data_IF_458185785739
#
_entry.id   IF_458185785739
#
_cell.length_a   1.000
_cell.length_b   1.000
_cell.length_c   1.000
_cell.angle_alpha   90.00
_cell.angle_beta   90.00
_cell.angle_gamma   90.00
#
_symmetry.space_group_name_H-M   'P 1'
#
loop_
_entity.id
_entity.type
_entity.pdbx_description
1 polymer ?
#
# COMPACT_ATOMS: atom_id res chain seq x y z
N UNK A 1 5.82 26.80 -11.39
CA UNK A 1 4.84 25.22 -11.25
C UNK A 1 5.88 24.73 -11.81
N UNK A 2 5.32 23.09 -10.74
CA UNK A 2 6.33 22.02 -11.12
C UNK A 2 5.65 21.19 -12.37
N UNK A 3 6.58 21.06 -13.38
CA UNK A 3 5.75 20.16 -14.68
C UNK A 3 5.99 18.83 -14.12
N UNK A 4 4.53 17.85 -13.66
CA UNK A 4 4.61 16.80 -13.65
C UNK A 4 4.81 15.99 -14.84
N UNK A 5 5.52 14.70 -14.40
CA UNK A 5 5.82 13.90 -15.22
C UNK A 5 4.43 12.87 -16.08
N UNK A 6 3.62 12.56 -16.57
CA UNK A 6 2.91 11.98 -17.42
C UNK A 6 3.10 10.24 -17.10
N UNK A 7 2.31 9.50 -16.66
CA UNK A 7 2.33 8.64 -16.11
C UNK A 7 1.10 7.13 -16.70
N UNK A 8 1.22 6.08 -16.39
CA UNK A 8 0.25 5.44 -16.80
C UNK A 8 -1.37 5.33 -15.96
N UNK A 9 -1.05 5.89 -14.78
CA UNK A 9 -2.32 6.12 -13.86
C UNK A 9 -3.45 6.82 -14.46
N UNK A 10 -2.67 8.01 -15.38
CA UNK A 10 -4.26 8.92 -16.17
C UNK A 10 -4.03 9.02 -17.74
N UNK A 11 -3.78 7.12 -17.83
CA UNK A 11 -3.59 7.31 -19.16
C UNK A 11 -4.41 6.65 -19.74
N UNK A 12 -5.06 7.52 -21.65
CA UNK A 12 -5.97 7.05 -22.08
C UNK A 12 -5.78 6.35 -23.07
N UNK A 13 -6.39 5.93 -24.04
CA UNK A 13 -6.58 4.85 -25.24
C UNK A 13 -7.51 5.97 -26.38
N UNK A 14 -7.23 6.46 -27.06
CA UNK A 14 -7.64 7.61 -28.48
C UNK A 14 -7.60 6.54 -29.66
N UNK A 15 -9.27 5.87 -29.71
CA UNK A 15 -9.33 5.46 -30.88
C UNK A 15 -9.84 6.35 -32.21
N UNK A 16 -9.06 6.58 -33.13
CA UNK A 16 -9.08 7.36 -34.36
C UNK A 16 -8.73 7.40 -35.88
N UNK A 17 -10.28 7.77 -36.36
CA UNK A 17 -9.97 7.60 -38.14
C UNK A 17 -9.59 8.53 -38.94
N UNK A 18 -8.57 8.29 -39.26
CA UNK A 18 -7.92 9.34 -39.99
C UNK A 18 -7.78 9.13 -41.83
N UNK A 19 -7.62 10.03 -42.54
CA UNK A 19 -7.95 9.70 -44.35
C UNK A 19 -6.34 8.93 -44.20
N UNK A 20 -6.40 7.71 -45.60
CA UNK A 20 -5.06 6.92 -45.53
C UNK A 20 -4.46 8.26 -46.46
N UNK A 21 -3.27 9.04 -45.74
CA UNK A 21 -2.35 9.35 -46.49
C UNK A 21 -1.04 10.46 -45.69
N UNK A 22 -0.46 10.60 -46.06
CA UNK A 22 0.80 11.03 -45.37
C UNK A 22 0.64 12.10 -44.72
N UNK A 23 1.08 12.10 -43.60
CA UNK A 23 1.06 13.03 -42.27
C UNK A 23 0.18 12.79 -41.32
N UNK A 24 -1.14 12.42 -41.43
CA UNK A 24 -2.30 12.31 -40.78
C UNK A 24 -1.74 11.76 -39.30
N UNK A 25 -0.76 10.47 -39.25
CA UNK A 25 -0.86 9.76 -38.12
C UNK A 25 0.62 11.02 -37.08
N UNK A 26 1.32 11.51 -38.60
CA UNK A 26 2.21 12.86 -37.58
C UNK A 26 1.47 14.15 -36.95
N UNK A 27 0.61 14.70 -37.77
CA UNK A 27 -0.57 15.30 -36.93
C UNK A 27 -1.08 15.00 -35.80
N UNK A 28 -1.42 13.71 -35.48
CA UNK A 28 -2.25 13.55 -33.98
C UNK A 28 -0.87 13.32 -33.08
N UNK A 29 0.15 12.61 -33.19
CA UNK A 29 1.44 12.98 -32.26
C UNK A 29 1.90 13.87 -32.18
N UNK A 30 2.16 14.66 -32.99
CA UNK A 30 2.63 16.30 -33.01
C UNK A 30 1.20 16.91 -31.66
N UNK A 31 0.47 17.05 -32.23
CA UNK A 31 -0.79 17.40 -31.32
C UNK A 31 -0.67 17.09 -29.53
N UNK A 32 -0.42 15.51 -29.94
CA UNK A 32 -0.56 14.97 -28.16
C UNK A 32 0.86 15.45 -27.71
N UNK A 33 1.74 15.47 -27.98
CA UNK A 33 3.16 15.89 -27.53
C UNK A 33 3.18 17.24 -27.42
N UNK A 34 2.58 18.64 -27.94
CA UNK A 34 2.58 19.84 -27.93
C UNK A 34 1.96 19.87 -26.57
N UNK A 35 0.82 18.87 -26.25
CA UNK A 35 0.12 19.74 -24.87
C UNK A 35 1.16 18.70 -23.88
N UNK A 36 1.79 18.32 -23.93
CA UNK A 36 3.00 17.71 -22.85
C UNK A 36 2.51 16.03 -23.14
N UNK A 37 1.93 15.21 -23.46
CA UNK A 37 1.33 14.22 -23.20
C UNK A 37 2.45 13.19 -24.04
N UNK A 38 2.54 11.38 -23.42
CA UNK A 38 3.74 10.86 -23.45
C UNK A 38 3.13 10.02 -24.14
N UNK A 39 3.28 9.64 -25.47
CA UNK A 39 2.77 8.70 -26.18
C UNK A 39 3.22 7.04 -25.76
N UNK A 40 2.23 6.55 -26.07
CA UNK A 40 2.44 4.88 -25.94
C UNK A 40 2.58 3.90 -27.21
N UNK A 41 1.78 2.85 -26.90
CA UNK A 41 1.24 2.10 -28.10
C UNK A 41 0.93 2.56 -29.19
N UNK A 42 1.09 2.90 -30.57
CA UNK A 42 0.20 3.33 -31.51
C UNK A 42 -0.05 1.72 -32.45
N UNK A 43 -1.40 1.41 -32.54
CA UNK A 43 -2.00 0.03 -33.14
C UNK A 43 -2.72 0.33 -34.33
N UNK A 44 -2.70 -0.54 -35.38
CA UNK A 44 -3.32 -0.06 -36.38
C UNK A 44 -4.31 -1.29 -36.48
N UNK A 45 -5.94 -0.53 -36.56
CA UNK A 45 -6.56 -2.15 -36.28
C UNK A 45 -7.76 -1.57 -37.54
N UNK A 46 -7.52 -1.06 -38.51
CA UNK A 46 -8.07 -1.02 -39.94
C UNK A 46 -7.33 0.01 -40.82
N UNK A 47 -7.22 -0.60 -41.98
CA UNK A 47 -6.62 0.40 -43.51
C UNK A 47 -7.76 0.12 -44.34
N UNK A 48 -8.25 0.79 -45.29
CA UNK A 48 -8.91 1.13 -46.47
C UNK A 48 -7.93 1.72 -47.39
N UNK A 49 -8.51 1.92 -48.53
CA UNK A 49 -7.90 2.70 -49.26
C UNK A 49 -8.45 4.62 -48.82
N UNK A 50 -9.20 4.87 -47.99
CA UNK A 50 -9.86 5.75 -47.57
C UNK A 50 -9.35 6.38 -46.60
N UNK A 51 -9.28 5.39 -45.37
CA UNK A 51 -9.47 5.67 -43.92
C UNK A 51 -8.26 4.67 -43.32
N UNK A 52 -7.40 5.03 -42.16
CA UNK A 52 -7.01 4.37 -41.21
C UNK A 52 -7.50 4.58 -39.83
N UNK A 53 -7.87 3.63 -39.32
CA UNK A 53 -8.15 3.78 -37.52
C UNK A 53 -7.15 2.88 -36.91
N UNK A 54 -7.09 3.73 -35.88
CA UNK A 54 -5.79 3.49 -35.04
C UNK A 54 -6.02 3.63 -33.44
N UNK A 55 -5.63 3.00 -33.12
CA UNK A 55 -5.73 3.42 -31.20
C UNK A 55 -3.99 4.07 -30.63
N UNK A 56 -4.47 4.93 -30.21
CA UNK A 56 -3.13 5.45 -29.25
C UNK A 56 -3.29 5.48 -27.72
N UNK A 57 -2.70 4.80 -27.28
CA UNK A 57 -1.74 4.67 -25.93
C UNK A 57 -1.51 6.55 -25.83
N UNK A 58 -1.92 6.98 -24.76
CA UNK A 58 -1.43 8.28 -24.10
C UNK A 58 -1.11 8.61 -22.82
N UNK A 59 -0.22 8.45 -21.85
CA UNK A 59 0.71 8.49 -20.79
C UNK A 59 -0.50 10.38 -20.44
N UNK A 60 -0.97 10.99 -19.37
CA UNK A 60 -1.37 12.26 -18.80
C UNK A 60 -0.41 12.09 -17.36
N UNK A 61 -0.20 13.19 -17.01
CA UNK A 61 -0.20 13.48 -15.39
C UNK A 61 -1.10 13.84 -14.43
N UNK A 62 -2.44 13.92 -15.20
CA UNK A 62 -3.74 14.37 -14.70
C UNK A 62 -4.85 14.30 -14.91
N UNK A 63 -6.24 14.05 -14.95
CA UNK A 63 -7.09 14.28 -15.61
C UNK A 63 -7.63 15.59 -16.36
N UNK A 64 -7.16 16.65 -16.22
CA UNK A 64 -7.38 17.56 -16.46
C UNK A 64 -6.22 17.89 -17.59
N UNK A 65 -4.97 17.43 -17.54
CA UNK A 65 -4.34 16.95 -18.72
C UNK A 65 -4.45 16.56 -19.43
N UNK A 66 -5.17 15.09 -19.32
CA UNK A 66 -6.12 14.26 -20.22
C UNK A 66 -6.83 14.54 -20.83
N UNK A 67 -7.54 15.55 -20.75
CA UNK A 67 -8.73 16.44 -21.09
C UNK A 67 -8.22 17.49 -22.60
N UNK A 68 -7.17 17.79 -22.02
CA UNK A 68 -6.33 18.87 -22.57
C UNK A 68 -5.83 17.96 -23.79
N UNK A 69 -5.14 16.94 -23.71
CA UNK A 69 -4.55 15.94 -24.82
C UNK A 69 -5.53 15.76 -25.85
N UNK A 70 -6.69 15.40 -25.69
CA UNK A 70 -7.82 14.80 -26.05
C UNK A 70 -8.37 16.16 -27.15
N UNK A 71 -8.59 16.84 -26.02
CA UNK A 71 -9.51 18.55 -26.80
C UNK A 71 -8.26 18.81 -28.05
N UNK A 72 -6.76 18.88 -28.44
CA UNK A 72 -6.13 18.85 -28.91
C UNK A 72 -5.69 18.09 -30.01
N UNK A 73 -6.18 16.75 -30.11
CA UNK A 73 -6.18 15.59 -31.14
C UNK A 73 -8.31 16.38 -31.95
N UNK A 74 -8.69 16.20 -30.98
CA UNK A 74 -10.38 16.77 -31.78
C UNK A 74 -10.52 18.09 -32.44
N UNK A 75 -9.80 18.64 -32.19
CA UNK A 75 -9.30 20.08 -32.74
C UNK A 75 -8.76 20.23 -34.01
N UNK A 76 -7.69 18.54 -34.25
CA UNK A 76 -6.94 18.45 -35.66
C UNK A 76 -8.40 17.92 -36.88
N UNK A 77 -7.86 19.04 -38.09
CA UNK A 77 -8.91 18.82 -39.30
C UNK A 77 -8.63 17.26 -39.63
N UNK A 78 -9.62 16.93 -39.89
CA UNK A 78 -9.82 15.72 -40.95
C UNK A 78 -9.98 14.29 -40.00
N UNK A 79 -9.63 14.89 -38.26
CA UNK A 79 -9.43 13.39 -37.69
C UNK A 79 -10.95 13.42 -37.06
N UNK A 80 -11.05 12.18 -36.93
CA UNK A 80 -12.56 11.51 -36.08
C UNK A 80 -12.22 11.05 -34.51
N UNK A 81 -12.20 11.25 -33.85
CA UNK A 81 -11.90 10.37 -32.52
C UNK A 81 -13.82 9.75 -32.35
N UNK A 82 -13.06 8.32 -32.37
CA UNK A 82 -14.13 7.19 -33.04
C UNK A 82 -14.48 7.09 -31.44
N UNK A 83 -13.41 6.68 -30.06
CA UNK A 83 -13.74 6.26 -29.22
C UNK A 83 -12.72 6.96 -28.17
N UNK A 84 -13.13 6.85 -27.26
CA UNK A 84 -12.04 7.32 -25.92
C UNK A 84 -11.83 6.60 -24.24
N UNK A 85 -11.15 5.61 -24.16
CA UNK A 85 -11.12 4.98 -22.74
C UNK A 85 -10.25 5.65 -21.71
N UNK A 86 -10.50 5.59 -20.78
CA UNK A 86 -9.91 5.79 -19.72
C UNK A 86 -9.13 4.03 -19.18
N UNK A 87 -7.92 4.38 -19.35
CA UNK A 87 -7.61 3.32 -19.04
C UNK A 87 -7.75 2.24 -17.64
N UNK A 88 -7.34 3.27 -16.91
CA UNK A 88 -8.14 3.13 -15.33
C UNK A 88 -9.15 2.63 -15.37
N UNK A 89 -10.37 3.27 -15.82
CA UNK A 89 -11.60 2.91 -15.43
C UNK A 89 -12.09 1.54 -16.51
N UNK A 90 -11.75 1.54 -17.49
CA UNK A 90 -11.84 0.22 -18.48
C UNK A 90 -10.98 -0.94 -17.32
N UNK A 91 -10.15 -0.92 -16.79
CA UNK A 91 -9.57 -2.03 -16.06
C UNK A 91 -10.64 -2.60 -15.16
N UNK A 92 -11.44 -1.62 -14.31
CA UNK A 92 -12.32 -2.13 -13.33
C UNK A 92 -13.66 -2.30 -13.90
N UNK A 93 -13.91 -2.10 -14.95
CA UNK A 93 -15.36 -3.07 -15.38
C UNK A 93 -15.31 -3.99 -14.99
N UNK A 94 -16.38 -4.18 -14.18
CA UNK A 94 -16.47 -5.72 -13.66
C UNK A 94 -16.04 -6.14 -12.47
N UNK A 95 -14.85 -5.30 -11.87
CA UNK A 95 -14.40 -5.32 -10.86
C UNK A 95 -12.67 -6.30 -11.27
N UNK A 96 -11.89 -6.36 -10.35
CA UNK A 96 -11.11 -6.94 -10.23
C UNK A 96 -10.29 -8.55 -10.22
N UNK A 97 -11.46 -8.89 -9.39
CA UNK A 97 -11.38 -10.54 -7.87
C UNK A 97 -12.52 -11.26 -8.61
N UNK A 98 -12.38 -12.61 -9.02
CA UNK A 98 -13.61 -13.34 -9.36
C UNK A 98 -13.37 -14.80 -8.14
N UNK A 99 -14.51 -15.58 -7.85
CA UNK A 99 -14.55 -16.86 -6.91
C UNK A 99 -14.02 -17.92 -8.30
N UNK A 100 -13.35 -18.79 -7.93
CA UNK A 100 -12.76 -19.88 -8.75
C UNK A 100 -13.25 -21.04 -7.65
N UNK A 101 -13.47 -22.31 -8.36
CA UNK A 101 -13.68 -23.47 -7.40
C UNK A 101 -12.27 -24.25 -8.23
N UNK A 102 -11.52 -24.77 -6.41
CA UNK A 102 -10.70 -25.68 -6.71
C UNK A 102 -10.35 -26.40 -7.86
N UNK A 103 -12.15 -27.40 -7.72
CA UNK A 103 -11.82 -28.26 -8.62
C UNK A 103 -13.12 -28.24 -9.70
N UNK A 104 -13.01 -29.03 -10.86
CA UNK A 104 -14.40 -28.77 -11.21
C UNK A 104 -15.41 -30.00 -11.30
N UNK A 105 -16.49 -29.30 -11.46
CA UNK A 105 -17.20 -30.52 -11.20
C UNK A 105 -17.87 -31.24 -12.56
N UNK A 106 -17.73 -32.25 -13.31
CA UNK A 106 -17.97 -32.75 -14.46
C UNK A 106 -18.89 -33.46 -14.59
N UNK A 107 -18.88 -34.25 -13.51
CA UNK A 107 -20.42 -35.35 -13.58
C UNK A 107 -20.63 -35.68 -12.14
N UNK A 108 -21.98 -36.02 -12.53
CA UNK A 108 -22.71 -36.59 -11.23
C UNK A 108 -21.71 -36.83 -9.78
N UNK A 109 -21.26 -37.72 -10.12
CA UNK A 109 -20.03 -38.09 -8.95
C UNK A 109 -19.22 -36.76 -8.02
N UNK A 110 -18.77 -36.04 -9.10
CA UNK A 110 -18.20 -34.49 -8.40
C UNK A 110 -18.92 -33.93 -8.03
N UNK A 111 -20.42 -33.53 -8.02
CA UNK A 111 -21.07 -32.77 -7.81
C UNK A 111 -21.67 -33.63 -5.71
N UNK A 112 -21.70 -35.11 -6.43
CA UNK A 112 -22.14 -35.88 -4.75
C UNK A 112 -21.02 -35.38 -4.00
N UNK A 113 -19.98 -35.65 -4.01
CA UNK A 113 -19.17 -35.51 -3.66
C UNK A 113 -18.53 -33.94 -2.46
N UNK A 114 -18.56 -33.12 -3.62
CA UNK A 114 -18.27 -31.25 -3.28
C UNK A 114 -19.22 -31.07 -2.34
N UNK A 115 -20.86 -31.48 -3.19
CA UNK A 115 -22.35 -31.07 -2.30
C UNK A 115 -23.28 -32.06 -2.28
N UNK A 116 -23.97 -32.32 -2.06
CA UNK A 116 -25.23 -33.29 -1.22
C UNK A 116 -24.97 -35.03 -2.00
N UNK A 117 -24.81 -35.87 -1.30
CA UNK A 117 -24.77 -36.12 0.28
C UNK A 117 -23.42 -35.97 0.46
N UNK A 118 -22.56 -36.16 0.47
CA UNK A 118 -21.08 -36.02 0.44
C UNK A 118 -20.78 -35.13 1.66
N UNK A 119 -21.09 -33.69 1.53
CA UNK A 119 -20.41 -32.93 2.04
C UNK A 119 -21.26 -32.57 3.47
N UNK A 120 -22.38 -33.09 3.93
CA UNK A 120 -22.13 -33.83 5.14
C UNK A 120 -22.00 -34.43 6.40
N UNK A 121 -20.99 -35.25 5.59
CA UNK A 121 -19.85 -35.89 6.29
C UNK A 121 -18.96 -35.30 6.95
N UNK A 122 -18.58 -33.93 6.07
CA UNK A 122 -17.81 -32.92 6.04
C UNK A 122 -17.85 -32.06 7.47
N UNK A 123 -19.41 -31.15 7.44
CA UNK A 123 -19.57 -31.00 8.34
C UNK A 123 -19.83 -31.81 9.50
N UNK A 124 -19.84 -32.84 9.52
CA UNK A 124 -20.21 -33.88 11.02
C UNK A 124 -18.42 -33.63 11.37
N UNK A 125 -17.67 -34.21 10.89
CA UNK A 125 -16.11 -34.39 10.91
C UNK A 125 -15.50 -32.89 11.72
N UNK A 126 -16.31 -32.04 10.59
CA UNK A 126 -15.67 -30.25 11.62
C UNK A 126 -16.68 -30.32 12.85
N UNK A 127 -17.76 -30.64 13.10
CA UNK A 127 -18.63 -30.56 14.27
C UNK A 127 -18.29 -31.50 15.16
N UNK A 128 -17.40 -32.44 14.80
CA UNK A 128 -16.95 -33.32 15.95
C UNK A 128 -15.28 -32.97 16.37
N UNK A 129 -14.64 -32.50 15.71
CA UNK A 129 -13.37 -32.02 15.38
C UNK A 129 -13.06 -30.67 15.11
N UNK A 130 -13.37 -29.62 15.83
CA UNK A 130 -12.62 -28.30 15.55
C UNK A 130 -11.86 -27.97 14.46
N UNK A 131 -11.16 -28.59 15.11
CA UNK A 131 -10.06 -28.49 14.30
C UNK A 131 -9.80 -28.69 12.86
N UNK A 132 -10.43 -29.56 12.21
CA UNK A 132 -10.57 -29.91 11.00
C UNK A 132 -10.90 -28.61 9.92
N UNK A 133 -11.15 -27.56 10.80
CA UNK A 133 -12.34 -26.58 9.49
C UNK A 133 -10.78 -26.25 8.91
N UNK A 134 -9.01 -25.94 9.62
CA UNK A 134 -8.42 -25.61 8.58
C UNK A 134 -8.39 -26.78 7.90
N UNK A 135 -7.96 -27.91 7.94
CA UNK A 135 -7.49 -29.01 7.12
C UNK A 135 -8.71 -29.31 5.55
N UNK A 136 -10.12 -28.97 6.25
CA UNK A 136 -11.42 -29.66 5.31
C UNK A 136 -11.95 -28.13 4.44
N UNK A 137 -11.60 -26.84 4.98
CA UNK A 137 -11.88 -26.16 4.55
C UNK A 137 -11.04 -24.74 3.90
N UNK A 138 -11.99 -23.62 3.34
CA UNK A 138 -10.97 -22.60 3.24
C UNK A 138 -10.14 -21.35 4.02
N UNK A 139 -10.95 -21.78 5.23
CA UNK A 139 -9.89 -20.78 6.51
C UNK A 139 -8.97 -20.90 6.62
N UNK A 140 -8.15 -22.20 6.22
CA UNK A 140 -6.43 -22.43 6.31
C UNK A 140 -5.64 -21.12 5.15
N UNK A 141 -6.47 -20.61 4.27
CA UNK A 141 -5.41 -19.90 3.33
C UNK A 141 -6.62 -18.48 2.94
N UNK A 142 -7.91 -18.20 3.94
CA UNK A 142 -8.70 -16.96 3.65
C UNK A 142 -8.49 -15.73 4.80
N UNK A 143 -8.32 -14.65 3.77
CA UNK A 143 -8.32 -13.58 4.85
C UNK A 143 -9.15 -12.40 4.41
N UNK A 144 -9.94 -11.61 5.91
CA UNK A 144 -11.18 -10.93 5.54
C UNK A 144 -10.27 -9.62 5.04
N UNK A 145 -10.20 -8.83 4.54
CA UNK A 145 -9.84 -7.45 4.53
C UNK A 145 -10.89 -6.52 4.64
N UNK A 146 -11.00 -6.14 6.06
CA UNK A 146 -12.36 -5.33 6.41
C UNK A 146 -11.46 -3.99 6.49
N UNK A 147 -13.09 -3.16 6.09
CA UNK A 147 -12.67 -2.02 6.25
C UNK A 147 -14.28 -1.18 6.81
N UNK A 148 -14.29 0.18 6.65
CA UNK A 148 -15.48 1.20 7.17
C UNK A 148 -15.34 2.65 5.90
N UNK A 149 -14.33 1.98 4.79
CA UNK A 149 -13.62 3.30 4.24
C UNK A 149 -13.74 4.67 4.50
N UNK A 150 -13.52 4.90 6.05
CA UNK A 150 -13.28 6.28 6.79
C UNK A 150 -11.80 6.62 6.47
N UNK A 151 -10.97 6.23 5.36
CA UNK A 151 -9.74 6.57 5.34
C UNK A 151 -9.04 5.80 4.42
N UNK A 152 -9.77 6.02 2.96
CA UNK A 152 -9.57 5.64 2.07
C UNK A 152 -8.55 6.44 1.21
N UNK A 153 -6.63 5.97 1.65
CA UNK A 153 -5.68 6.20 0.70
C UNK A 153 -5.38 7.90 1.53
N UNK A 154 -5.51 8.54 0.77
CA UNK A 154 -5.38 10.41 0.98
C UNK A 154 -6.46 11.13 0.89
N UNK A 155 -7.68 10.38 0.65
CA UNK A 155 -8.98 10.66 0.18
C UNK A 155 -9.51 10.89 1.11
N UNK A 156 -9.53 10.36 2.39
CA UNK A 156 -10.35 10.38 3.32
C UNK A 156 -11.92 9.19 3.58
N UNK A 157 -13.00 9.65 3.92
CA UNK A 157 -13.69 9.11 4.21
C UNK A 157 -14.87 8.85 3.03
N UNK A 158 -14.97 7.72 2.02
CA UNK A 158 -15.58 7.76 0.94
C UNK A 158 -16.28 6.69 1.60
N UNK A 159 -16.38 5.71 2.55
CA UNK A 159 -17.51 4.81 2.83
C UNK A 159 -17.46 3.72 2.59
N UNK A 160 -18.01 2.62 2.81
CA UNK A 160 -17.61 1.11 2.28
C UNK A 160 -17.67 0.93 0.55
N UNK A 161 -19.00 1.85 0.30
CA UNK A 161 -18.82 1.67 -1.49
C UNK A 161 -17.46 2.20 -2.15
N UNK A 162 -16.93 3.51 -1.52
CA UNK A 162 -15.61 3.81 -2.64
C UNK A 162 -14.30 2.92 -2.46
N UNK A 163 -14.56 2.92 -0.67
CA UNK A 163 -13.30 1.62 -0.73
C UNK A 163 -12.82 0.22 -1.52
N UNK A 164 -13.94 -0.23 -1.83
CA UNK A 164 -14.19 -1.43 -2.03
C UNK A 164 -13.11 -1.49 -3.19
N UNK A 165 -12.75 -0.63 -4.61
CA UNK A 165 -11.97 -0.54 -5.12
C UNK A 165 -10.86 -1.02 -4.66
N UNK A 166 -10.28 -0.40 -3.96
CA UNK A 166 -9.03 -0.32 -2.91
C UNK A 166 -8.68 -2.13 -2.49
N UNK A 167 -9.93 -2.14 -1.44
CA UNK A 167 -9.98 -3.71 -1.12
C UNK A 167 -9.86 -4.53 -2.02
N UNK A 168 -10.72 -4.59 -3.17
CA UNK A 168 -10.32 -5.51 -4.38
C UNK A 168 -8.93 -5.88 -4.56
N UNK A 169 -7.97 -4.48 -4.82
CA UNK A 169 -6.80 -4.35 -5.27
C UNK A 169 -5.72 -4.98 -4.22
N UNK A 170 -6.30 -4.77 -2.72
CA UNK A 170 -5.24 -5.75 -1.53
C UNK A 170 -6.12 -7.36 -1.82
N UNK A 171 -6.99 -7.23 -2.32
CA UNK A 171 -7.29 -9.39 -2.29
C UNK A 171 -6.29 -9.87 -3.56
N UNK A 172 -6.32 -8.97 -4.84
CA UNK A 172 -5.10 -9.16 -5.75
C UNK A 172 -3.65 -9.36 -5.42
N UNK A 173 -3.51 -8.29 -4.69
CA UNK A 173 -2.00 -8.02 -4.16
C UNK A 173 -1.92 -9.78 -2.90
N UNK A 174 -3.03 -9.69 -2.14
CA UNK A 174 -2.37 -11.12 -1.27
C UNK A 174 -2.29 -12.46 -2.40
N UNK A 175 -3.54 -12.88 -3.21
CA UNK A 175 -3.25 -13.97 -4.37
C UNK A 175 -1.72 -13.95 -5.21
N UNK A 176 -1.16 -12.69 -5.70
CA UNK A 176 -0.86 -12.71 -6.70
C UNK A 176 1.13 -12.64 -5.41
N UNK A 177 1.20 -12.12 -4.79
CA UNK A 177 2.15 -12.28 -4.06
C UNK A 177 2.73 -13.52 -3.07
N UNK A 178 1.74 -13.79 -2.47
CA UNK A 178 1.45 -15.10 -1.16
C UNK A 178 0.63 -16.23 -1.58
N UNK A 179 0.00 -15.91 -2.55
CA UNK A 179 -0.96 -17.24 -2.79
C UNK A 179 -2.55 -17.38 -1.69
N UNK A 180 -2.29 -16.21 -1.02
CA UNK A 180 -3.45 -16.01 -0.18
C UNK A 180 -4.62 -15.35 -0.62
N UNK A 181 -5.82 -16.21 -0.34
CA UNK A 181 -6.98 -15.99 -0.97
C UNK A 181 -7.95 -14.87 0.17
N UNK A 182 -7.95 -13.93 -0.09
CA UNK A 182 -8.44 -12.84 0.29
C UNK A 182 -9.80 -12.02 -0.28
N UNK A 183 -10.43 -11.40 0.65
CA UNK A 183 -11.83 -11.43 0.39
C UNK A 183 -12.16 -10.24 0.68
N UNK A 184 -12.90 -8.96 0.21
CA UNK A 184 -13.10 -7.87 0.63
C UNK A 184 -14.40 -7.80 1.31
N UNK A 185 -14.24 -6.91 2.50
CA UNK A 185 -15.34 -6.79 3.44
C UNK A 185 -15.48 -5.41 4.04
N UNK A 186 -16.13 -4.93 3.09
CA UNK A 186 -16.60 -3.34 3.47
C UNK A 186 -18.10 -2.66 4.04
N UNK A 187 -17.90 -2.85 5.25
CA UNK A 187 -18.76 -2.46 6.31
C UNK A 187 -19.30 -1.00 6.07
N UNK A 188 -20.45 -1.03 6.07
CA UNK A 188 -21.92 0.27 6.16
C UNK A 188 -22.08 0.40 7.78
N UNK A 189 -20.63 0.84 8.28
CA UNK A 189 -21.09 1.17 10.00
C UNK A 189 -19.75 1.58 9.56
N UNK A 190 -19.45 2.70 10.79
CA UNK A 190 -18.51 3.47 11.57
C UNK A 190 -18.52 3.39 13.06
N UNK A 191 -19.21 2.45 13.84
CA UNK A 191 -19.47 2.37 14.85
C UNK A 191 -17.97 1.29 15.55
N UNK A 192 -17.77 1.74 16.61
CA UNK A 192 -16.34 0.97 16.37
C UNK A 192 -16.84 -0.36 17.41
N UNK A 193 -18.01 -0.42 18.36
CA UNK A 193 -18.42 -1.84 18.54
C UNK A 193 -19.39 -2.69 17.67
N UNK A 194 -19.93 -1.83 16.77
CA UNK A 194 -20.34 -2.82 15.61
C UNK A 194 -19.44 -3.55 14.41
N UNK A 195 -18.31 -2.25 14.68
CA UNK A 195 -17.25 -3.17 13.36
C UNK A 195 -16.29 -4.48 14.39
N UNK A 196 -16.63 -4.52 15.37
CA UNK A 196 -15.89 -5.61 16.31
C UNK A 196 -16.55 -6.44 16.35
N UNK A 197 -18.21 -6.52 17.15
CA UNK A 197 -19.06 -7.12 16.79
C UNK A 197 -19.40 -8.09 15.31
N UNK A 198 -19.33 -7.40 14.19
CA UNK A 198 -19.40 -8.13 12.87
C UNK A 198 -18.12 -8.77 12.72
N UNK A 199 -17.04 -8.30 12.37
CA UNK A 199 -15.97 -8.94 12.32
C UNK A 199 -15.71 -10.12 13.09
N UNK A 200 -15.97 -10.44 14.37
CA UNK A 200 -16.08 -11.32 15.19
C UNK A 200 -17.17 -12.33 14.74
N UNK A 201 -18.41 -11.67 14.43
CA UNK A 201 -19.13 -13.11 13.84
C UNK A 201 -19.00 -13.72 12.52
N UNK A 202 -17.96 -12.72 11.46
CA UNK A 202 -17.38 -13.49 10.34
C UNK A 202 -16.20 -14.21 10.90
N UNK A 203 -15.37 -14.02 11.78
CA UNK A 203 -14.01 -14.88 11.75
C UNK A 203 -14.32 -16.41 11.42
N UNK A 204 -14.96 -16.56 11.53
CA UNK A 204 -14.68 -18.69 11.50
C UNK A 204 -14.94 -18.92 10.44
N UNK A 205 -14.64 -18.43 8.87
CA UNK A 205 -14.34 -17.96 7.92
C UNK A 205 -13.23 -17.72 7.88
N UNK A 206 -12.33 -17.37 7.88
CA UNK A 206 -10.82 -16.62 7.93
C UNK A 206 -10.36 -17.26 8.65
N UNK A 207 -9.18 -17.56 8.05
CA UNK A 207 -7.86 -17.67 9.38
C UNK A 207 -6.99 -16.58 9.52
N UNK A 208 -7.14 -15.34 8.95
CA UNK A 208 -6.96 -14.07 9.31
C UNK A 208 -7.75 -12.53 9.00
N UNK A 209 -7.04 -11.83 9.55
CA UNK A 209 -7.98 -10.42 9.38
C UNK A 209 -7.48 -9.59 9.49
N UNK A 210 -6.72 -8.62 8.22
CA UNK A 210 -6.35 -7.61 7.53
C UNK A 210 -7.49 -6.31 7.89
N UNK A 211 -7.21 -5.08 8.81
CA UNK A 211 -8.07 -4.15 8.66
C UNK A 211 -7.56 -3.35 7.98
N UNK A 212 -8.15 -2.36 7.43
CA UNK A 212 -7.77 -1.26 6.35
C UNK A 212 -8.49 -0.08 6.20
N UNK A 213 -8.04 1.37 5.45
CA UNK A 213 -8.73 1.99 5.78
C UNK A 213 -9.21 3.00 6.77
N UNK A 214 -9.46 2.37 7.93
CA UNK A 214 -9.95 2.74 9.10
C UNK A 214 -9.51 4.08 9.42
N UNK A 215 -10.52 5.03 9.95
CA UNK A 215 -9.66 6.26 10.54
C UNK A 215 -9.11 6.45 12.45
N UNK A 216 -8.13 6.86 12.49
CA UNK A 216 -7.59 7.35 13.71
C UNK A 216 -8.66 8.48 14.30
N UNK A 217 -8.70 7.52 15.59
CA UNK A 217 -8.05 6.98 16.52
C UNK A 217 -8.94 5.46 16.56
N UNK A 218 -10.19 5.31 15.95
CA UNK A 218 -10.97 4.23 15.99
C UNK A 218 -10.22 2.80 15.89
N UNK A 219 -9.53 3.22 14.73
CA UNK A 219 -8.53 2.39 14.12
C UNK A 219 -7.92 1.27 15.34
N UNK A 220 -6.99 1.99 16.45
CA UNK A 220 -6.30 1.43 17.73
C UNK A 220 -7.12 0.83 18.01
N UNK A 221 -8.57 1.38 18.51
CA UNK A 221 -9.35 0.42 20.05
C UNK A 221 -10.02 -0.87 18.58
N UNK A 222 -10.40 -0.75 18.00
CA UNK A 222 -10.82 -1.69 16.81
C UNK A 222 -9.55 -2.89 16.68
N UNK A 223 -8.91 -2.83 16.46
CA UNK A 223 -7.65 -3.79 16.10
C UNK A 223 -7.31 -4.23 17.67
N UNK A 224 -7.26 -3.24 18.98
CA UNK A 224 -6.74 -4.38 19.97
C UNK A 224 -8.28 -4.71 20.46
N UNK A 225 -9.39 -4.71 20.48
CA UNK A 225 -10.34 -5.40 20.62
C UNK A 225 -10.40 -6.57 20.26
N UNK A 226 -10.41 -6.72 18.67
CA UNK A 226 -10.16 -7.75 17.66
C UNK A 226 -9.07 -8.78 18.41
N UNK A 227 -8.27 -8.13 18.27
CA UNK A 227 -6.94 -9.04 19.18
C UNK A 227 -7.14 -9.76 20.16
N UNK A 228 -7.51 -9.45 21.12
CA UNK A 228 -8.36 -9.57 22.64
C UNK A 228 -9.27 -10.96 22.62
N UNK A 229 -9.94 -11.03 21.42
CA UNK A 229 -11.24 -11.13 21.30
C UNK A 229 -11.76 -12.60 20.26
N UNK A 230 -10.49 -12.61 19.09
CA UNK A 230 -9.99 -13.34 18.18
C UNK A 230 -8.69 -14.32 18.60
N UNK A 231 -8.83 -15.82 17.66
CA UNK A 231 -7.92 -16.65 18.19
C UNK A 231 -7.36 -16.86 16.48
N UNK A 232 -7.68 -15.75 15.57
CA UNK A 232 -6.82 -15.79 14.60
C UNK A 232 -5.95 -14.37 14.48
N UNK A 233 -5.13 -14.23 13.48
CA UNK A 233 -3.78 -12.91 13.30
C UNK A 233 -5.07 -12.01 12.70
N UNK A 234 -4.83 -10.83 13.71
CA UNK A 234 -5.64 -9.74 13.11
C UNK A 234 -3.98 -8.25 12.35
N UNK A 235 -4.22 -7.88 11.63
CA UNK A 235 -2.77 -6.86 11.40
C UNK A 235 -4.29 -5.84 10.88
N UNK A 236 -3.82 -4.78 11.08
CA UNK A 236 -3.76 -3.37 10.28
C UNK A 236 -2.53 -2.59 9.99
N UNK A 237 -3.32 -3.08 8.28
CA UNK A 237 -1.73 -2.92 7.08
C UNK A 237 -1.51 -1.44 6.68
N UNK A 238 -2.18 -0.62 7.28
CA UNK A 238 -1.77 1.25 7.38
C UNK A 238 -0.95 1.51 8.18
N UNK A 239 -0.97 1.10 9.49
CA UNK A 239 -0.58 1.01 10.61
C UNK A 239 0.84 0.10 10.83
N UNK A 240 0.86 -1.02 10.95
CA UNK A 240 1.90 -1.83 10.94
C UNK A 240 2.77 -2.18 9.66
N UNK A 241 2.15 -2.42 8.63
CA UNK A 241 2.32 -2.55 7.15
C UNK A 241 3.88 -1.68 6.55
N UNK A 242 2.90 -0.62 7.39
CA UNK A 242 3.75 1.00 6.78
C UNK A 242 5.22 0.98 7.95
N UNK A 243 4.65 0.55 8.94
CA UNK A 243 5.51 0.27 9.88
C UNK A 243 7.00 -0.03 9.64
N UNK A 244 6.96 -1.62 9.28
CA UNK A 244 7.55 -2.64 8.87
C UNK A 244 8.57 -2.12 7.50
N UNK A 245 7.95 -1.36 6.56
CA UNK A 245 8.18 -1.41 5.68
C UNK A 245 9.32 0.09 5.61
N UNK A 246 8.90 0.66 6.51
CA UNK A 246 9.78 2.07 6.78
C UNK A 246 10.93 1.42 7.75
N UNK A 247 10.90 0.28 8.60
CA UNK A 247 11.94 0.20 9.71
C UNK A 247 13.03 -0.57 8.67
N UNK A 248 12.45 -1.38 7.29
CA UNK A 248 13.76 -2.28 6.62
C UNK A 248 13.88 -1.07 5.80
N UNK A 249 13.33 -0.47 5.31
CA UNK A 249 14.08 0.73 4.41
C UNK A 249 15.03 1.96 5.10
N UNK A 250 14.76 2.16 6.50
CA UNK A 250 15.71 2.30 6.76
C UNK A 250 17.06 1.92 8.07
N UNK A 251 16.83 0.31 7.80
CA UNK A 251 18.06 -0.29 8.37
C UNK A 251 18.80 -0.02 7.32
N UNK A 252 18.60 -0.47 6.46
CA UNK A 252 19.54 -0.46 4.93
C UNK A 252 19.86 1.44 4.75
N UNK A 253 19.33 2.44 4.68
CA UNK A 253 20.16 3.93 4.79
C UNK A 253 20.83 4.22 6.12
N UNK A 254 20.57 3.53 7.10
CA UNK A 254 21.63 3.58 8.28
C UNK A 254 22.77 3.09 7.83
N UNK A 255 23.27 1.95 7.13
CA UNK A 255 24.18 1.14 6.64
C UNK A 255 24.82 2.09 6.00
N UNK A 256 23.92 2.27 4.83
CA UNK A 256 24.51 3.27 3.62
C UNK A 256 25.02 4.62 4.78
N UNK A 257 25.01 5.29 4.99
CA UNK A 257 25.15 6.81 5.87
C UNK A 257 26.59 6.51 6.97
N UNK A 258 25.91 4.93 7.52
CA UNK A 258 27.28 4.47 8.23
C UNK A 258 26.56 5.23 10.06
N UNK A 259 25.38 5.25 10.40
CA UNK A 259 24.63 5.59 11.55
C UNK A 259 23.93 4.65 12.12
N UNK A 260 24.07 4.85 13.49
CA UNK A 260 23.63 3.94 14.11
C UNK A 260 22.06 4.20 14.49
N UNK A 261 21.19 3.68 14.75
CA UNK A 261 19.73 3.74 15.19
C UNK A 261 19.32 4.63 16.79
N UNK A 262 20.53 4.13 17.65
CA UNK A 262 20.26 4.36 19.01
C UNK A 262 20.85 5.74 18.95
N UNK A 263 21.79 6.51 17.89
CA UNK A 263 22.49 7.82 18.06
C UNK A 263 21.60 9.04 17.30
N UNK A 264 20.87 8.80 16.69
CA UNK A 264 20.39 9.69 15.84
C UNK A 264 19.10 10.14 16.36
N UNK A 265 18.46 11.66 15.77
CA UNK A 265 17.07 12.29 16.21
C UNK A 265 16.47 11.85 14.77
N UNK A 266 15.26 10.91 14.83
CA UNK A 266 13.93 10.68 14.16
C UNK A 266 13.09 12.10 14.02
N UNK A 267 12.43 12.31 13.11
CA UNK A 267 11.37 13.39 13.02
C UNK A 267 10.50 12.18 12.26
N UNK A 268 9.24 12.51 12.98
CA UNK A 268 8.09 11.52 11.75
C UNK A 268 6.96 12.47 11.87
N UNK A 269 6.78 13.41 10.68
CA UNK A 269 5.18 14.06 10.04
C UNK A 269 4.21 13.33 10.28
N UNK A 270 2.99 13.40 11.12
CA UNK A 270 2.01 12.81 10.91
C UNK A 270 1.99 12.40 11.98
N UNK A 271 1.33 12.15 13.45
CA UNK A 271 0.46 11.54 14.33
C UNK A 271 -0.47 10.84 14.67
N UNK A 272 -0.96 9.70 13.35
CA UNK A 272 -2.23 9.22 13.05
C UNK A 272 -1.83 7.92 13.13
N UNK A 273 -2.63 6.75 12.50
CA UNK A 273 -2.30 5.62 12.60
C UNK A 273 -0.78 4.97 12.04
N UNK A 274 -0.37 5.43 11.03
CA UNK A 274 1.03 4.98 10.39
C UNK A 274 2.03 5.34 11.16
N UNK A 275 2.13 7.05 11.87
CA UNK A 275 3.07 7.43 12.58
C UNK A 275 3.12 7.11 14.18
N UNK A 276 2.41 6.81 14.58
CA UNK A 276 2.11 6.24 15.89
C UNK A 276 2.78 4.93 15.72
N UNK A 277 2.31 3.71 14.56
CA UNK A 277 3.10 2.37 14.55
C UNK A 277 4.52 2.30 14.18
N UNK A 278 4.67 3.38 13.22
CA UNK A 278 6.15 3.48 13.05
C UNK A 278 7.20 4.16 14.25
N UNK A 279 6.58 5.08 14.58
CA UNK A 279 7.27 5.48 16.01
C UNK A 279 7.67 4.19 17.33
N UNK A 280 6.45 3.21 17.74
CA UNK A 280 6.36 2.43 18.29
C UNK A 280 7.80 1.59 17.83
N UNK A 281 7.27 0.74 16.68
CA UNK A 281 8.40 -0.37 16.15
C UNK A 281 10.04 0.08 15.78
N UNK A 282 9.88 1.72 15.98
CA UNK A 282 11.21 1.66 15.63
C UNK A 282 11.97 1.98 17.06
N UNK A 283 11.04 2.27 18.24
CA UNK A 283 11.48 2.69 19.22
C UNK A 283 11.49 1.22 19.95
N UNK A 284 11.17 0.09 19.66
CA UNK A 284 11.23 -1.09 19.64
C UNK A 284 12.80 -1.86 19.19
N UNK A 285 13.35 -1.55 17.79
CA UNK A 285 13.51 -1.41 17.23
C UNK A 285 15.31 -0.69 17.93
N UNK A 286 15.60 -0.13 18.54
CA UNK A 286 16.54 0.68 19.57
C UNK A 286 16.67 2.32 19.07
N UNK A 287 15.48 3.18 18.71
CA UNK A 287 15.61 4.18 18.31
C UNK A 287 15.59 4.99 19.48
N UNK A 288 16.41 6.02 20.21
CA UNK A 288 16.05 6.46 21.39
C UNK A 288 15.32 7.87 21.48
N UNK A 289 15.52 8.67 20.60
CA UNK A 289 15.18 9.97 19.86
C UNK A 289 14.61 10.17 18.85
N UNK A 290 13.32 10.05 19.39
CA UNK A 290 11.84 10.51 18.23
C UNK A 290 10.71 11.68 18.62
N UNK A 291 10.94 12.62 17.45
CA UNK A 291 9.98 13.94 17.36
C UNK A 291 8.70 13.37 16.70
N UNK A 292 7.78 13.44 17.22
CA UNK A 292 6.10 13.59 16.34
C UNK A 292 5.71 14.43 16.03
N UNK A 293 5.60 14.80 14.68
CA UNK A 293 4.48 16.21 14.38
C UNK A 293 3.71 15.85 14.18
N UNK A 294 2.19 16.84 14.45
CA UNK A 294 0.90 16.57 14.12
C UNK A 294 0.65 18.00 13.30
N UNK A 295 -0.86 18.25 12.65
CA UNK A 295 -0.89 19.28 12.10
C UNK A 295 -0.78 20.63 12.94
N UNK A 296 -0.64 20.54 14.68
CA UNK A 296 -0.04 21.84 15.20
C UNK A 296 0.94 21.76 15.63
N UNK A 297 1.98 21.24 15.06
CA UNK A 297 3.30 21.50 15.20
C UNK A 297 3.90 19.71 15.51
N UNK A 298 5.51 19.89 16.62
CA UNK A 298 5.53 19.18 17.80
C UNK A 298 4.86 18.68 18.41
N UNK A 299 4.79 17.56 18.91
CA UNK A 299 3.76 16.97 19.97
C UNK A 299 4.83 16.84 20.98
N UNK A 300 4.74 18.06 22.32
CA UNK A 300 4.92 18.41 23.07
C UNK A 300 4.48 18.28 24.23
N UNK A 301 5.01 18.04 25.28
CA UNK A 301 4.33 17.77 27.05
C UNK A 301 3.68 18.69 27.42
N UNK A 302 4.35 20.59 26.94
CA UNK A 302 3.73 21.72 27.55
C UNK A 302 1.98 21.56 26.45
N UNK A 303 1.37 20.49 25.30
CA UNK A 303 0.23 20.59 24.60
C UNK A 303 -0.86 19.67 25.46
N UNK A 304 -1.76 20.28 25.10
CA UNK A 304 -2.87 20.12 25.64
C UNK A 304 -3.76 19.35 24.93
N UNK A 305 -4.82 18.55 25.16
CA UNK A 305 -5.81 17.54 24.37
C UNK A 305 -5.17 16.39 23.68
N UNK A 306 -4.05 15.99 23.72
CA UNK A 306 -3.38 14.77 23.01
C UNK A 306 -3.92 13.69 23.36
N UNK A 307 -4.40 12.66 22.64
CA UNK A 307 -4.92 11.40 22.83
C UNK A 307 -4.10 11.07 23.30
N UNK A 308 -4.38 9.33 24.13
CA UNK A 308 -3.18 8.78 24.64
C UNK A 308 -2.03 8.18 24.00
N UNK A 309 -2.05 8.12 22.86
CA UNK A 309 -1.36 7.59 21.33
C UNK A 309 0.01 8.56 21.33
N UNK A 310 -0.67 9.91 21.11
CA UNK A 310 0.36 10.72 20.81
C UNK A 310 0.68 11.40 22.44
N UNK A 311 0.04 11.48 23.69
CA UNK A 311 1.28 11.53 24.72
C UNK A 311 1.83 10.51 25.10
N UNK A 312 2.15 9.10 24.46
CA UNK A 312 3.12 8.48 24.79
C UNK A 312 4.66 8.75 24.10
N UNK A 313 4.70 10.08 23.00
CA UNK A 313 5.50 10.41 22.08
C UNK A 313 5.38 11.81 22.39
N UNK A 314 5.17 12.52 23.61
CA UNK A 314 5.39 13.87 23.64
C UNK A 314 6.87 14.14 24.47
N UNK A 315 7.79 15.27 23.52
CA UNK A 315 8.67 15.47 24.46
C UNK A 315 8.46 16.88 24.86
N UNK A 316 9.90 17.11 25.47
CA UNK A 316 9.82 18.86 26.42
C UNK A 316 9.67 19.54 25.11
N UNK A 317 10.46 19.51 23.54
CA UNK A 317 10.93 20.39 23.20
C UNK A 317 9.51 20.72 22.25
N UNK A 318 9.14 22.34 21.97
CA UNK A 318 7.71 22.78 21.39
C UNK A 318 8.23 23.30 20.12
N UNK A 319 7.35 23.34 18.91
CA UNK A 319 7.59 24.83 17.60
C UNK A 319 7.72 23.40 16.80
N UNK A 320 7.70 24.00 15.41
CA UNK A 320 6.94 23.50 14.18
C UNK A 320 7.81 22.79 13.77
N UNK A 321 7.50 22.05 12.55
CA UNK A 321 8.09 20.89 11.90
C UNK A 321 9.31 20.93 11.30
N UNK A 322 9.11 22.83 10.87
CA UNK A 322 10.99 23.42 10.55
C UNK A 322 11.75 23.71 11.86
N UNK A 323 10.91 23.74 12.89
CA UNK A 323 11.78 23.57 13.68
C UNK A 323 12.44 21.99 14.39
N UNK A 324 11.94 21.19 14.41
CA UNK A 324 12.00 19.72 14.92
C UNK A 324 13.04 19.34 14.00
N UNK A 325 12.73 19.72 12.65
CA UNK A 325 14.15 19.23 11.37
C UNK A 325 15.54 19.97 11.51
N UNK A 326 15.36 21.04 12.56
CA UNK A 326 16.57 21.04 12.44
C UNK A 326 17.52 20.77 13.17
N UNK A 327 19.03 19.84 12.37
CA UNK A 327 20.17 19.13 12.94
C UNK A 327 19.26 17.74 12.91
N UNK A 328 18.33 16.86 12.85
CA UNK A 328 17.95 15.91 12.41
C UNK A 328 18.26 14.89 11.34
N UNK A 329 18.63 13.10 11.67
CA UNK A 329 18.97 12.64 10.88
C UNK A 329 18.35 12.26 9.78
N UNK A 330 17.27 11.66 10.59
CA UNK A 330 15.91 11.10 9.47
C UNK A 330 14.10 12.23 9.82
N UNK A 331 14.16 12.70 8.43
CA UNK A 331 12.55 12.59 8.01
C UNK A 331 11.78 11.68 7.59
N UNK A 332 10.77 11.17 8.55
CA UNK A 332 9.49 10.00 7.88
C UNK A 332 8.24 10.95 7.83
N UNK A 333 7.47 11.06 6.67
CA UNK A 333 6.23 11.78 6.25
C UNK A 333 5.44 10.53 5.77
N UNK A 334 4.31 10.85 7.08
CA UNK A 334 3.28 9.93 6.93
C UNK A 334 1.80 11.32 7.07
N UNK A 335 2.07 12.42 6.00
CA UNK A 335 1.18 12.88 6.49
C UNK A 335 0.25 13.57 5.48
N UNK A 336 0.68 14.87 4.87
CA UNK A 336 0.01 15.56 3.99
C UNK A 336 1.25 16.10 2.88
N UNK A 337 0.74 16.67 1.44
CA UNK A 337 1.35 16.82 0.53
C UNK A 337 1.86 18.51 0.61
N UNK A 338 3.23 18.75 -0.21
CA UNK A 338 4.27 19.69 0.06
C UNK A 338 4.25 20.81 1.55
N UNK A 339 4.53 19.86 2.47
CA UNK A 339 4.43 20.50 4.33
C UNK A 339 6.22 20.46 3.93
N UNK A 340 6.87 19.99 3.17
CA UNK A 340 8.06 20.67 3.77
C UNK A 340 8.94 21.11 2.66
N UNK A 341 10.07 22.06 2.84
CA UNK A 341 10.71 22.93 2.11
C UNK A 341 12.00 22.15 1.89
N UNK A 342 13.16 22.65 0.26
CA UNK A 342 14.43 22.30 0.58
C UNK A 342 15.08 22.84 1.95
N UNK A 343 14.53 24.32 2.31
CA UNK A 343 15.54 25.20 3.36
C UNK A 343 15.34 24.18 4.57
N UNK A 344 14.19 23.78 4.94
CA UNK A 344 13.72 22.33 5.85
C UNK A 344 14.78 21.21 5.98
N UNK A 345 14.80 20.66 4.55
CA UNK A 345 15.97 20.03 4.77
C UNK A 345 17.12 19.80 4.44
N UNK A 346 17.71 21.21 4.27
CA UNK A 346 18.98 21.89 4.42
C UNK A 346 19.40 22.19 5.92
N UNK A 347 18.17 22.29 6.80
CA UNK A 347 18.79 22.31 7.87
C UNK A 347 19.14 21.22 8.96
N UNK A 348 18.62 19.91 8.49
CA UNK A 348 18.95 18.77 8.41
C UNK A 348 20.18 18.04 9.41
N UNK A 349 20.74 17.02 10.04
CA UNK A 349 22.01 16.56 10.14
C UNK A 349 22.78 16.81 8.54
N UNK A 350 24.60 16.53 8.75
CA UNK A 350 25.23 15.79 7.77
C UNK A 350 24.43 14.12 6.89
N UNK A 351 24.29 14.14 5.85
CA UNK A 351 23.73 12.84 5.14
C UNK A 351 22.62 12.20 5.75
N UNK A 352 21.18 13.36 5.66
CA UNK A 352 20.48 13.17 6.04
C UNK A 352 19.17 12.30 5.14
N UNK A 353 18.44 11.30 5.72
CA UNK A 353 17.74 10.27 5.40
C UNK A 353 16.16 11.08 4.99
N UNK A 354 15.93 11.03 4.00
CA UNK A 354 14.52 12.14 3.97
C UNK A 354 13.04 10.67 3.22
N UNK A 355 12.55 10.14 4.08
CA UNK A 355 11.02 9.22 3.38
C UNK A 355 9.78 9.77 3.72
N UNK A 356 9.90 10.40 1.93
CA UNK A 356 8.13 11.43 2.11
C UNK A 356 7.41 10.17 1.46
N UNK A 357 6.31 9.96 2.22
CA UNK A 357 5.73 8.53 1.41
C UNK A 357 4.09 9.17 1.66
N UNK A 358 3.90 10.29 2.07
CA UNK A 358 2.32 11.28 1.72
C UNK A 358 2.28 10.33 0.06
N UNK A 359 0.67 10.11 -0.15
CA UNK A 359 0.35 10.03 -1.10
C UNK A 359 -0.89 10.77 -1.70
N UNK A 360 -1.37 11.06 -2.96
CA UNK A 360 -0.32 11.01 -4.13
C UNK A 360 0.76 12.06 -4.52
N UNK A 361 0.18 12.59 -3.42
CA UNK A 361 1.70 13.71 -3.85
C UNK A 361 2.42 13.93 -2.19
N UNK A 362 4.12 13.70 -2.38
CA UNK A 362 4.95 13.79 -1.24
C UNK A 362 4.94 15.02 -0.28
N UNK A 363 5.31 14.68 1.00
CA UNK A 363 5.49 15.94 1.82
C UNK A 363 6.42 16.92 1.11
N UNK A 364 7.27 16.41 -0.18
CA UNK A 364 8.24 17.29 -0.21
C UNK A 364 8.86 16.21 -1.82
N UNK A 365 9.06 16.78 -3.22
CA UNK A 365 9.27 16.28 -4.49
C UNK A 365 10.66 15.90 -4.63
N UNK A 366 11.19 14.45 -4.81
CA UNK A 366 12.28 14.40 -4.93
C UNK A 366 13.75 15.22 -5.36
N UNK A 367 12.63 15.74 -6.77
CA UNK A 367 14.19 16.46 -7.27
C UNK A 367 14.00 17.93 -6.82
N UNK A 368 13.29 18.40 -5.78
CA UNK A 368 13.70 19.79 -5.14
C UNK A 368 15.05 19.93 -4.08
N UNK A 369 15.92 18.42 -4.30
CA UNK A 369 16.13 18.08 -2.66
C UNK A 369 17.55 17.13 -3.40
N UNK A 370 17.36 16.88 -4.64
CA UNK A 370 18.27 15.45 -5.33
C UNK A 370 19.57 15.84 -5.10
N UNK A 371 20.20 17.12 -4.58
CA UNK A 371 21.56 17.39 -4.03
C UNK A 371 21.67 17.63 -2.04
N UNK A 372 20.70 17.81 -1.67
CA UNK A 372 20.40 18.27 -0.43
C UNK A 372 20.29 16.97 0.59
N UNK A 373 20.20 15.19 0.06
CA UNK A 373 19.99 14.00 0.70
C UNK A 373 20.89 12.71 0.70
N UNK A 374 21.38 12.42 1.23
CA UNK A 374 21.91 11.15 1.16
C UNK A 374 21.20 10.08 0.91
N UNK A 375 19.95 10.17 0.99
CA UNK A 375 18.83 8.88 0.76
C UNK A 375 17.51 9.43 0.89
N UNK A 376 16.86 9.29 -0.76
CA UNK A 376 14.96 9.38 -0.60
C UNK A 376 14.47 8.38 -1.07
N UNK A 377 13.27 8.33 -0.32
CA UNK A 377 12.20 7.51 -0.50
C UNK A 377 11.21 8.24 -0.96
N UNK A 378 9.81 7.61 -1.36
CA UNK A 378 8.14 7.78 -1.55
C UNK A 378 7.63 6.58 -1.30
N UNK A 379 6.08 7.16 -1.11
CA UNK A 379 5.43 5.66 -1.58
C UNK A 379 5.03 5.75 -2.98
N UNK A 380 5.95 6.51 -3.44
CA UNK A 380 5.44 6.33 -5.12
C UNK A 380 6.22 5.15 -5.89
N UNK A 381 5.56 4.45 -7.06
CA UNK A 381 6.55 3.89 -7.88
C UNK A 381 6.96 4.25 -9.05
N UNK A 382 7.15 5.06 -9.05
CA UNK A 382 8.01 5.80 -10.41
C UNK A 382 9.16 6.82 -10.12
N UNK A 383 9.55 6.82 -8.55
CA UNK A 383 10.92 6.92 -7.89
C UNK A 383 11.52 5.60 -7.33
N UNK A 384 12.38 5.90 -7.37
CA UNK A 384 13.42 4.56 -6.51
C UNK A 384 13.25 4.98 -4.81
N UNK A 385 13.73 3.77 -4.73
CA UNK A 385 13.55 3.62 -2.95
C UNK A 385 11.73 3.55 -2.37
N UNK A 386 10.93 2.82 -3.72
CA UNK A 386 9.36 2.79 -3.19
C UNK A 386 9.03 2.01 -1.83
N UNK A 387 8.64 3.00 -0.95
CA UNK A 387 8.03 2.41 0.50
C UNK A 387 6.56 2.02 0.63
N UNK A 388 6.36 0.56 0.35
CA UNK A 388 5.40 0.05 -0.23
C UNK A 388 4.82 -0.78 0.62
N UNK A 389 3.51 -1.29 1.40
CA UNK A 389 3.18 -1.90 2.28
C UNK A 389 3.06 -3.34 1.86
N UNK A 390 2.82 -3.72 0.84
CA UNK A 390 3.03 -4.74 -0.69
C UNK A 390 4.13 -5.34 -0.14
N UNK A 391 5.19 -4.97 0.20
CA UNK A 391 6.51 -6.00 0.83
C UNK A 391 6.30 -7.03 2.53
N UNK A 392 5.49 -6.31 2.93
CA UNK A 392 5.22 -6.85 4.59
C UNK A 392 3.87 -7.59 3.97
N UNK A 393 2.90 -7.00 3.99
CA UNK A 393 1.49 -7.76 4.21
C UNK A 393 1.09 -9.02 3.28
N UNK A 394 1.93 -9.41 2.22
CA UNK A 394 1.65 -10.88 1.71
C UNK A 394 2.24 -12.04 2.54
N UNK A 395 3.60 -11.09 3.16
CA UNK A 395 4.36 -12.69 3.12
C UNK A 395 4.18 -12.53 4.83
N UNK A 396 3.64 -11.30 5.75
CA UNK A 396 3.36 -11.50 7.14
C UNK A 396 2.19 -12.62 6.99
N UNK A 397 1.19 -12.55 6.35
CA UNK A 397 0.12 -13.51 6.72
C UNK A 397 0.35 -14.67 5.84
N UNK A 398 0.79 -15.11 4.84
CA UNK A 398 1.74 -16.15 4.53
C UNK A 398 2.29 -17.04 5.52
N UNK A 399 3.10 -15.84 6.21
CA UNK A 399 3.89 -17.04 7.35
C UNK A 399 3.06 -16.90 8.87
N UNK A 400 2.03 -16.24 8.74
CA UNK A 400 1.27 -16.50 9.86
C UNK A 400 0.09 -17.50 9.86
N UNK A 401 -0.72 -17.94 8.87
CA UNK A 401 -1.52 -19.14 8.15
C UNK A 401 -0.48 -20.09 8.18
N UNK A 402 0.91 -20.37 7.25
CA UNK A 402 1.28 -21.32 7.62
C UNK A 402 2.08 -21.95 8.75
N UNK A 403 2.17 -21.31 9.84
CA UNK A 403 2.48 -21.89 11.21
C UNK A 403 1.16 -21.84 12.29
N UNK A 404 -0.09 -21.26 11.59
CA UNK A 404 -1.31 -21.27 12.08
C UNK A 404 -0.89 -20.28 13.92
N UNK A 405 -1.02 -19.14 13.59
CA UNK A 405 -0.56 -18.12 14.31
C UNK A 405 -1.60 -17.73 14.87
N UNK A 406 -1.56 -17.53 16.35
CA UNK A 406 -3.31 -16.76 16.74
C UNK A 406 -3.18 -15.35 17.09
N UNK A 407 -1.67 -15.17 16.85
CA UNK A 407 -1.70 -13.53 16.85
C UNK A 407 -0.46 -13.15 16.06
N UNK A 408 -0.42 -12.12 16.13
CA UNK A 408 0.96 -11.18 15.38
C UNK A 408 1.93 -10.24 15.94
N UNK A 409 3.02 -10.61 16.72
CA UNK A 409 3.63 -9.74 17.68
C UNK A 409 4.36 -8.88 17.15
N UNK A 410 5.12 -7.58 17.98
CA UNK A 410 6.00 -6.67 17.16
C UNK A 410 7.02 -7.33 17.26
N UNK A 411 7.50 -8.26 17.78
CA UNK A 411 8.67 -9.25 17.64
C UNK A 411 8.54 -9.79 16.04
N UNK A 412 7.44 -10.39 15.61
CA UNK A 412 7.29 -10.70 13.96
C UNK A 412 7.46 -9.50 13.49
N UNK A 413 6.86 -8.26 13.71
CA UNK A 413 7.22 -7.27 12.89
C UNK A 413 8.46 -6.54 12.55
N UNK A 414 8.99 -6.79 14.23
CA UNK A 414 10.64 -6.84 13.50
C UNK A 414 11.42 -7.65 12.66
N UNK A 415 11.24 -9.01 13.24
CA UNK A 415 11.90 -9.75 11.80
C UNK A 415 11.10 -9.78 10.48
N UNK A 416 10.10 -9.17 10.27
CA UNK A 416 9.50 -8.94 8.61
C UNK A 416 10.29 -7.89 8.07
N UNK A 417 10.40 -7.20 8.87
CA UNK A 417 11.54 -5.85 8.17
C UNK A 417 13.12 -6.04 8.09
N UNK A 418 13.75 -6.88 9.20
CA UNK A 418 14.99 -7.28 9.17
C UNK A 418 14.57 -8.35 7.81
N UNK A 419 14.04 -9.37 7.39
CA UNK A 419 13.94 -10.36 6.03
C UNK A 419 13.93 -9.53 5.16
N UNK A 420 12.83 -8.38 4.96
CA UNK A 420 12.74 -7.27 3.54
C UNK A 420 14.30 -6.64 3.44
N UNK A 421 14.69 -5.98 4.56
CA UNK A 421 16.17 -5.08 4.57
C UNK A 421 17.46 -6.51 4.03
N UNK A 422 17.38 -7.24 4.34
CA UNK A 422 18.49 -8.49 4.38
C UNK A 422 18.13 -8.77 2.69
N UNK A 423 17.52 -8.51 1.62
CA UNK A 423 17.12 -8.75 0.69
C UNK A 423 18.32 -8.16 -0.47
N UNK A 424 18.22 -6.58 -0.06
CA UNK A 424 19.27 -5.74 -0.33
C UNK A 424 20.54 -6.87 0.30
N UNK A 425 21.62 -6.52 -0.71
CA UNK A 425 22.68 -6.72 -0.67
C UNK A 425 23.62 -5.28 -0.32
N UNK A 426 25.04 -6.14 0.61
CA UNK A 426 25.79 -5.15 0.50
C UNK A 426 26.24 -4.26 -0.91
N UNK A 427 26.24 -5.40 -1.67
CA UNK A 427 27.43 -4.96 -2.93
C UNK A 427 26.17 -4.34 -3.72
N UNK A 428 25.23 -4.28 -3.38
CA UNK A 428 23.90 -3.30 -4.27
C UNK A 428 23.01 -2.35 -3.46
N UNK A 429 23.39 -2.13 -2.46
CA UNK A 429 23.01 -0.74 -1.26
C UNK A 429 23.86 0.26 -1.95
N UNK A 430 23.14 1.39 -1.91
CA UNK A 430 23.19 2.68 -3.04
C UNK A 430 22.46 3.49 -2.13
N UNK A 431 22.18 4.94 -3.05
CA UNK A 431 21.21 6.04 -2.04
C UNK A 431 20.00 5.53 -2.86
N UNK A 432 20.04 5.50 -4.36
CA UNK A 432 18.31 4.84 -5.08
C UNK A 432 18.11 3.15 -4.80
N UNK A 433 18.93 2.33 -4.13
CA UNK A 433 18.55 1.19 -3.77
C UNK A 433 18.49 0.36 -2.29
N UNK A 434 17.96 1.02 -1.52
CA UNK A 434 17.72 0.35 0.08
C UNK A 434 16.94 -0.05 0.09
N UNK A 435 15.83 -0.57 -0.34
CA UNK A 435 14.50 -1.82 -0.60
C UNK A 435 14.40 -2.23 -1.82
N UNK A 436 13.98 -3.71 -1.05
CA UNK A 436 13.75 -4.16 -2.83
C UNK A 436 12.17 -3.93 -3.03
N UNK A 437 12.58 -4.20 -5.09
CA UNK A 437 11.05 -4.04 -5.95
C UNK A 437 10.36 -4.70 -5.18
N UNK A 438 8.69 -4.21 -5.12
CA UNK A 438 7.54 -4.92 -4.77
C UNK A 438 7.39 -5.69 -5.77
N UNK A 439 8.06 -6.21 -7.07
CA UNK A 439 7.98 -7.65 -7.76
C UNK A 439 9.08 -8.23 -7.25
N UNK A 440 9.90 -8.38 -6.65
CA UNK A 440 11.40 -9.20 -6.06
C UNK A 440 10.11 -10.10 -5.67
N UNK A 441 9.99 -11.35 -6.07
CA UNK A 441 9.24 -12.71 -5.47
C UNK A 441 10.43 -13.10 -4.45
N UNK A 442 11.02 -12.93 -4.05
CA UNK A 442 11.74 -13.50 -2.70
C UNK A 442 10.86 -12.75 -1.63
N UNK A 443 10.44 -11.76 -1.87
CA UNK A 443 9.82 -10.63 -0.32
C UNK A 443 9.00 -11.53 0.21
N UNK A 444 8.37 -12.24 -0.60
CA UNK A 444 6.61 -12.74 0.26
C UNK A 444 7.38 -14.30 1.08
N UNK A 445 8.12 -14.99 0.57
CA UNK A 445 8.66 -16.08 1.09
C UNK A 445 9.71 -15.27 2.10
N UNK A 446 10.58 -14.71 2.48
CA UNK A 446 11.50 -14.23 3.51
C UNK A 446 10.96 -13.94 4.29
N UNK A 447 9.53 -12.95 4.12
CA UNK A 447 8.90 -12.52 5.09
C UNK A 447 8.31 -13.23 6.30
N UNK A 448 7.23 -14.65 4.96
CA UNK A 448 6.89 -15.29 5.75
C UNK A 448 7.92 -16.27 6.44
N UNK A 449 8.82 -16.59 5.80
CA UNK A 449 9.78 -17.41 6.86
C UNK A 449 9.99 -16.85 8.12
N UNK A 450 10.58 -15.70 8.40
CA UNK A 450 10.60 -14.72 9.32
C UNK A 450 9.75 -14.56 10.45
N UNK A 451 8.41 -14.89 10.32
CA UNK A 451 7.78 -14.57 10.39
C UNK A 451 6.54 -15.97 11.19
N UNK A 452 6.83 -16.73 10.32
CA UNK A 452 6.91 -18.09 10.86
C UNK A 452 7.77 -18.74 12.26
N UNK A 453 8.88 -18.00 12.03
CA UNK A 453 10.04 -18.71 13.09
C UNK A 453 10.14 -18.09 14.34
N UNK A 454 9.48 -16.19 13.99
CA UNK A 454 9.21 -15.73 15.24
C UNK A 454 7.91 -16.04 16.46
N UNK A 455 7.26 -16.72 15.42
CA UNK A 455 5.89 -17.38 16.12
C UNK A 455 6.11 -18.30 16.50
N UNK A 456 6.92 -19.34 16.09
CA UNK A 456 6.89 -20.53 16.96
C UNK A 456 7.83 -20.51 17.96
N UNK A 457 8.81 -19.33 17.98
CA UNK A 457 9.84 -18.84 19.20
C UNK A 457 9.06 -18.78 20.35
N UNK A 458 8.19 -17.50 20.26
CA UNK A 458 7.35 -16.90 20.78
C UNK A 458 6.03 -18.01 21.46
N UNK A 459 6.41 -19.32 20.78
CA UNK A 459 4.69 -20.12 21.05
C UNK A 459 3.44 -19.37 21.16
N UNK A 460 3.46 -18.62 20.16
CA UNK A 460 1.80 -18.02 19.54
C UNK A 460 1.31 -19.28 18.32
N UNK A 461 1.56 -20.38 17.88
CA UNK A 461 1.19 -21.14 17.24
C UNK A 461 0.24 -22.26 17.71
N UNK A 462 -0.48 -22.44 16.89
CA UNK A 462 -1.74 -24.00 17.62
C UNK A 462 -1.62 -25.19 16.36
#
# INVERSE_FOLDING_TARGET
MVQLTPNPSFSLTIRLETPNRAGMLASVTQAIASEGGNIGHIDLLEQSRQITLREITVDAYSTEHSEKIVQAVKALPEIKVVDLYDRTFNLHRGGKITVQGKIPLKSQSDLSMAYTPGVGRISKAVAEDPEQIYNLTIKQNTVAIVTDGSAVLGLGNLGPGGALPVMEGKAMLFKEFAGVDAFPVCLATQDTDAIVETVKNIAPVFGGVNLEDIAAPRCFEIEAKLREILDIPVFHDDQHGTAIVSLAALINALKLVKKSIEDIRIVINGAGAAGIAIARLLRKAGANTIWLCDSKGIVSKSRTGLNPEKQEFAVESSGTLGDALVGADVFLGVSAPGVVTPEMVRSMAKDPIVFAMANPIPEIQPELVTGDVAVMATGRSDYPNQINNVLAFPGIFRGALDCRATTLTSTMYLEAARAIASLVKASDLDKEHIIPSVFDTRVATAVAGAVAHAARQEGVTV
#
